data_IF_733626693346
#
_entry.id   IF_733626693346
#
_cell.length_a   1.000
_cell.length_b   1.000
_cell.length_c   1.000
_cell.angle_alpha   90.00
_cell.angle_beta   90.00
_cell.angle_gamma   90.00
#
_symmetry.space_group_name_H-M   'P 1'
#
loop_
_entity.id
_entity.type
_entity.pdbx_description
1 polymer ?
#
# COMPACT_ATOMS: atom_id res chain seq x y z
N UNK A 1 -1.88 -2.80 5.40
CA UNK A 1 -3.05 -2.02 4.82
C UNK A 1 -4.20 -2.38 5.99
N UNK A 2 -4.61 -4.10 6.17
CA UNK A 2 -5.65 -3.94 6.65
C UNK A 2 -5.98 -3.49 7.81
N UNK A 3 -4.75 -3.49 9.10
CA UNK A 3 -5.27 -2.72 10.11
C UNK A 3 -5.29 -1.54 9.96
N UNK A 4 -4.25 -0.92 8.95
CA UNK A 4 -4.36 0.50 9.35
C UNK A 4 -5.86 1.11 9.01
N UNK A 5 -6.38 0.70 8.19
CA UNK A 5 -8.26 1.11 8.12
C UNK A 5 -8.55 0.53 9.34
N UNK A 6 -8.04 -0.08 9.73
CA UNK A 6 -9.05 -0.97 11.44
C UNK A 6 -8.63 0.04 12.43
N UNK A 7 -7.75 0.88 12.27
CA UNK A 7 -7.20 2.01 13.38
C UNK A 7 -7.71 3.25 13.57
N UNK A 8 -7.66 3.62 14.45
CA UNK A 8 -8.32 5.16 15.00
C UNK A 8 -7.55 6.32 14.15
N UNK A 9 -5.88 5.97 14.32
CA UNK A 9 -4.80 6.63 14.55
C UNK A 9 -3.50 5.69 13.57
N UNK A 10 -2.72 6.34 13.36
CA UNK A 10 -1.54 5.57 12.41
C UNK A 10 -0.34 6.21 12.96
N UNK A 11 0.87 5.46 12.86
CA UNK A 11 2.08 6.13 13.60
C UNK A 11 3.17 5.16 12.48
N UNK A 12 3.47 5.83 11.58
CA UNK A 12 4.81 5.40 10.71
C UNK A 12 6.15 5.43 10.99
N UNK A 13 6.70 4.92 11.30
CA UNK A 13 8.25 4.90 11.79
C UNK A 13 9.03 4.78 10.48
N UNK A 14 10.17 5.65 10.75
CA UNK A 14 11.07 5.99 9.69
C UNK A 14 12.42 6.03 10.12
N UNK A 15 13.26 5.98 10.11
CA UNK A 15 15.01 5.97 10.08
C UNK A 15 15.41 7.07 9.47
N UNK A 16 15.54 7.79 8.84
CA UNK A 16 15.71 9.07 7.69
C UNK A 16 14.09 9.19 6.73
N UNK A 17 14.89 10.18 5.67
CA UNK A 17 14.13 10.50 4.20
C UNK A 17 13.27 9.21 4.14
N UNK A 18 11.98 9.32 3.76
CA UNK A 18 11.32 7.88 3.55
C UNK A 18 11.88 7.66 1.88
N UNK A 19 11.97 6.52 1.58
CA UNK A 19 12.13 6.13 0.26
C UNK A 19 11.33 6.22 -0.70
N UNK A 20 10.97 6.04 -1.84
CA UNK A 20 9.84 5.95 -3.22
C UNK A 20 9.18 4.81 -2.46
N UNK A 21 9.19 3.86 -2.36
CA UNK A 21 8.21 2.55 -1.74
C UNK A 21 7.76 3.32 -0.22
N UNK A 22 7.96 3.69 0.57
CA UNK A 22 7.53 4.41 1.63
C UNK A 22 7.06 5.76 1.63
N UNK A 23 7.14 6.48 0.78
CA UNK A 23 6.50 7.53 0.17
C UNK A 23 5.14 7.35 -0.56
N UNK A 24 5.48 6.42 -1.15
CA UNK A 24 4.28 5.62 -1.70
C UNK A 24 2.78 5.36 -0.59
N UNK A 25 3.27 4.36 0.16
CA UNK A 25 3.23 3.66 1.32
C UNK A 25 2.26 5.08 2.21
N UNK A 26 2.83 6.22 2.41
CA UNK A 26 2.71 7.07 3.39
C UNK A 26 1.37 7.72 2.54
N UNK A 27 1.48 7.85 1.37
CA UNK A 27 0.54 8.77 0.85
C UNK A 27 -0.83 7.80 0.41
N UNK A 28 -0.46 6.28 0.26
CA UNK A 28 -1.71 5.64 0.59
C UNK A 28 -2.46 5.45 1.53
N UNK A 29 -1.85 5.55 3.08
CA UNK A 29 -2.59 5.63 4.51
C UNK A 29 -2.87 7.06 4.69
N UNK A 30 -2.21 7.78 4.32
CA UNK A 30 -2.46 9.38 4.54
C UNK A 30 -4.37 10.01 4.11
N UNK A 31 -4.94 8.79 2.52
CA UNK A 31 -5.98 9.34 1.90
C UNK A 31 -7.02 8.54 2.94
N UNK A 32 -6.66 7.84 3.98
CA UNK A 32 -7.57 7.62 4.90
C UNK A 32 -8.51 8.18 5.92
N UNK A 33 -7.48 9.64 6.09
CA UNK A 33 -8.59 10.69 6.27
C UNK A 33 -8.01 10.63 8.27
N UNK A 34 -7.57 9.64 8.79
CA UNK A 34 -7.08 9.76 9.95
C UNK A 34 -6.18 10.53 10.75
N UNK A 35 -6.06 10.72 12.17
CA UNK A 35 -4.43 11.34 12.29
C UNK A 35 -3.46 10.24 12.38
N UNK A 36 -2.04 10.80 11.32
CA UNK A 36 -0.99 10.04 11.13
C UNK A 36 0.07 10.52 11.75
N UNK A 37 0.89 10.05 12.08
CA UNK A 37 2.24 10.64 12.98
C UNK A 37 3.36 9.95 12.20
N UNK A 38 4.21 10.94 11.69
CA UNK A 38 5.57 10.23 11.10
C UNK A 38 6.77 10.24 12.26
N UNK A 39 6.82 9.50 12.41
CA UNK A 39 8.13 9.32 14.16
C UNK A 39 9.50 9.38 13.17
N UNK A 40 10.22 10.06 12.98
CA UNK A 40 11.33 10.00 12.33
C UNK A 40 12.43 9.64 13.57
N UNK A 41 12.39 8.01 13.57
CA UNK A 41 13.67 7.56 14.59
C UNK A 41 15.09 7.58 14.40
N UNK A 42 16.05 7.47 15.20
CA UNK A 42 17.00 7.44 15.42
C UNK A 42 17.55 9.30 15.01
N UNK A 43 17.01 10.13 15.74
CA UNK A 43 16.81 11.52 15.77
C UNK A 43 18.42 11.85 16.24
N UNK A 44 18.93 11.05 17.47
CA UNK A 44 20.23 11.53 17.63
C UNK A 44 21.23 11.29 16.85
N UNK A 45 21.21 10.70 15.64
CA UNK A 45 21.82 10.40 14.37
C UNK A 45 22.70 11.61 13.75
N UNK A 46 21.31 13.13 13.80
CA UNK A 46 21.38 14.23 13.01
C UNK A 46 21.86 15.12 14.01
N UNK A 47 22.96 15.97 13.36
CA UNK A 47 23.04 17.18 14.34
C UNK A 47 22.04 18.34 14.23
N UNK A 48 21.69 18.90 15.63
CA UNK A 48 20.83 20.05 15.29
C UNK A 48 20.02 20.63 14.71
N UNK A 49 21.00 21.59 14.01
CA UNK A 49 21.10 22.06 12.31
C UNK A 49 20.24 21.08 10.99
N UNK A 50 20.58 19.87 10.57
CA UNK A 50 20.56 18.70 9.85
C UNK A 50 19.17 18.33 10.31
N UNK A 51 18.76 18.12 11.73
CA UNK A 51 17.69 17.43 11.95
C UNK A 51 16.50 18.77 11.66
N UNK A 52 16.43 19.49 12.12
CA UNK A 52 15.31 20.91 11.72
C UNK A 52 15.59 20.92 10.21
N UNK A 53 16.28 20.67 9.70
CA UNK A 53 16.15 21.04 7.99
C UNK A 53 15.41 19.94 7.43
N UNK A 54 15.95 18.40 7.93
CA UNK A 54 14.81 17.58 7.48
C UNK A 54 13.77 17.76 7.87
N UNK A 55 13.25 17.35 9.20
CA UNK A 55 12.06 17.63 9.80
C UNK A 55 11.11 18.44 8.93
N UNK A 56 11.53 19.63 8.76
CA UNK A 56 10.71 20.94 7.61
C UNK A 56 10.93 20.56 6.25
N UNK A 57 11.54 19.94 5.73
CA UNK A 57 10.89 19.35 4.47
C UNK A 57 10.57 18.06 4.65
N UNK A 58 10.36 17.48 5.73
CA UNK A 58 8.96 16.08 5.64
C UNK A 58 7.89 17.06 5.27
N UNK A 59 7.91 18.24 6.45
CA UNK A 59 6.71 18.79 6.80
C UNK A 59 6.13 19.16 5.47
N UNK A 60 7.08 20.31 4.42
CA UNK A 60 6.73 20.88 3.29
C UNK A 60 6.27 19.50 2.51
N UNK A 61 6.99 18.11 2.61
CA UNK A 61 6.47 16.86 1.48
C UNK A 61 5.69 16.58 1.41
N UNK A 62 4.61 16.69 2.88
CA UNK A 62 3.65 15.72 3.25
C UNK A 62 2.60 16.88 3.48
N UNK A 63 2.55 18.35 3.17
CA UNK A 63 1.79 19.42 3.74
C UNK A 63 0.36 18.83 2.85
N UNK A 64 0.22 18.07 1.79
CA UNK A 64 -1.11 17.54 1.55
C UNK A 64 -1.51 16.71 2.36
N UNK A 65 -1.16 15.99 3.03
CA UNK A 65 -1.69 15.24 4.27
C UNK A 65 -1.94 15.79 5.49
N UNK A 66 -2.83 15.16 6.46
CA UNK A 66 -3.15 15.72 7.75
C UNK A 66 -2.06 14.72 8.36
N UNK A 67 -0.71 15.07 8.62
CA UNK A 67 0.58 14.67 9.05
C UNK A 67 1.14 14.64 9.94
N UNK A 68 1.52 14.58 11.33
CA UNK A 68 2.79 15.03 12.08
C UNK A 68 3.69 14.39 11.89
N UNK A 69 5.10 15.18 12.17
CA UNK A 69 6.60 14.96 11.76
C UNK A 69 7.07 15.08 13.04
N UNK A 70 7.63 13.84 13.53
CA UNK A 70 7.89 13.73 15.49
C UNK A 70 9.32 13.13 14.92
N UNK A 71 10.49 13.62 15.77
CA UNK A 71 12.05 13.60 15.68
C UNK A 71 11.65 12.47 17.45
N UNK A 72 12.12 11.39 17.04
CA UNK A 72 12.21 10.28 17.82
C UNK A 72 12.77 9.82 18.11
N UNK A 73 13.98 8.67 19.36
CA UNK A 73 14.68 7.98 19.72
C UNK A 73 14.20 6.99 20.85
N UNK A 74 14.10 5.49 20.17
CA UNK A 74 13.95 4.48 20.73
C UNK A 74 14.80 4.12 21.84
N UNK A 75 15.63 4.37 22.11
CA UNK A 75 16.77 3.90 23.21
C UNK A 75 17.76 3.44 22.41
N UNK A 76 18.30 2.12 22.93
CA UNK A 76 19.18 1.10 22.78
C UNK A 76 20.70 1.32 23.55
N UNK A 77 21.84 0.64 23.25
CA UNK A 77 23.21 0.14 23.73
C UNK A 77 23.92 1.47 23.04
N UNK A 78 24.67 2.45 23.89
CA UNK A 78 25.97 2.98 23.26
C UNK A 78 27.24 2.41 23.68
N UNK A 79 28.17 1.82 23.07
CA UNK A 79 29.27 1.35 23.58
C UNK A 79 30.54 2.43 23.64
N UNK A 80 31.33 3.08 24.86
CA UNK A 80 31.56 3.62 25.34
C UNK A 80 33.23 2.97 25.27
N UNK A 81 34.26 3.60 24.74
CA UNK A 81 35.33 3.44 24.99
C UNK A 81 36.03 4.00 26.40
N UNK A 82 36.16 3.67 27.31
CA UNK A 82 36.96 4.33 28.88
C UNK A 82 38.47 4.50 28.78
N UNK A 83 38.54 5.63 29.20
CA UNK A 83 40.44 5.82 29.34
C UNK A 83 41.58 5.06 29.37
N UNK A 84 41.19 4.04 30.49
CA UNK A 84 41.41 3.14 30.16
C UNK A 84 42.07 1.84 29.54
N UNK A 85 41.02 2.48 28.14
CA UNK A 85 40.71 1.41 27.21
C UNK A 85 39.99 0.00 26.97
N UNK A 86 39.06 -0.14 27.75
CA UNK A 86 37.98 -0.68 27.94
C UNK A 86 36.97 -0.32 27.63
N UNK A 87 35.94 -1.09 26.84
CA UNK A 87 34.87 -0.85 26.62
C UNK A 87 33.21 -1.26 27.75
N UNK A 88 32.75 -0.11 27.87
CA UNK A 88 31.49 -0.07 28.82
C UNK A 88 30.41 0.14 28.07
N UNK A 89 29.32 -0.65 28.04
CA UNK A 89 27.69 -0.34 27.51
C UNK A 89 26.75 0.45 28.32
N UNK A 90 26.05 1.51 28.12
CA UNK A 90 25.48 2.53 28.30
C UNK A 90 24.46 1.76 27.96
N UNK A 91 23.93 2.13 28.61
CA UNK A 91 21.78 2.38 28.01
C UNK A 91 21.23 3.49 27.57
N UNK A 92 21.34 4.02 26.30
CA UNK A 92 20.61 5.46 26.04
C UNK A 92 19.09 5.24 26.61
N UNK A 93 18.73 6.25 27.51
CA UNK A 93 17.28 7.06 27.68
C UNK A 93 16.41 7.21 26.23
N UNK A 94 15.34 6.34 26.20
CA UNK A 94 14.85 7.16 24.75
C UNK A 94 13.95 8.31 24.72
N UNK A 95 13.81 9.09 23.87
CA UNK A 95 13.35 10.52 23.49
C UNK A 95 12.23 9.98 22.81
N UNK A 96 11.13 9.86 23.67
CA UNK A 96 9.90 9.48 22.32
C UNK A 96 8.73 10.44 23.12
N UNK A 97 9.11 11.70 24.42
CA UNK A 97 7.91 12.37 24.54
C UNK A 97 6.93 13.12 24.01
N UNK A 98 7.39 13.43 22.76
CA UNK A 98 6.97 14.27 21.86
C UNK A 98 5.55 13.23 21.56
N UNK A 99 6.25 11.88 20.82
CA UNK A 99 5.34 10.85 20.37
C UNK A 99 3.92 10.79 20.91
N UNK A 100 4.50 10.76 22.12
CA UNK A 100 3.50 10.00 23.52
C UNK A 100 2.31 11.38 23.60
N UNK A 101 2.98 12.90 24.12
CA UNK A 101 2.07 13.76 23.95
C UNK A 101 1.25 13.59 22.53
N UNK A 102 1.30 13.09 21.56
CA UNK A 102 0.74 13.61 20.49
C UNK A 102 -0.41 12.61 20.46
N UNK A 103 0.50 11.63 20.44
CA UNK A 103 -1.36 9.93 20.99
C UNK A 103 -1.64 10.60 22.18
N UNK A 104 -1.59 11.22 23.14
CA UNK A 104 -2.03 11.35 24.24
C UNK A 104 -3.30 12.62 23.78
N UNK A 105 -2.97 13.55 22.99
CA UNK A 105 -3.74 14.89 22.42
C UNK A 105 -4.76 14.16 21.65
N UNK A 106 -4.61 12.99 20.65
CA UNK A 106 -5.30 12.44 19.61
C UNK A 106 -6.44 11.30 20.52
N UNK A 107 -5.69 10.64 21.78
CA UNK A 107 -6.42 9.92 22.59
C UNK A 107 -7.34 10.47 23.13
N UNK A 108 -7.47 11.68 23.99
CA UNK A 108 -7.87 13.21 24.70
C UNK A 108 -9.63 12.91 23.52
N UNK A 109 -9.52 13.66 22.22
CA UNK A 109 -10.95 13.35 21.03
C UNK A 109 -11.27 12.54 21.32
N UNK A 110 -11.21 11.34 21.94
CA UNK A 110 -12.44 10.09 21.88
C UNK A 110 -12.63 9.51 20.67
N UNK A 111 -12.63 8.17 20.78
CA UNK A 111 -12.64 7.28 19.94
C UNK A 111 -13.69 7.38 18.65
N UNK A 112 -14.79 7.95 18.54
CA UNK A 112 -16.11 8.57 18.22
C UNK A 112 -15.78 9.66 17.36
N UNK A 113 -14.84 10.33 17.81
CA UNK A 113 -14.68 11.28 16.97
C UNK A 113 -13.52 10.93 15.60
N UNK A 114 -13.32 9.61 15.49
CA UNK A 114 -12.46 9.43 14.43
C UNK A 114 -13.17 8.03 13.82
N UNK A 115 -14.28 7.41 14.32
CA UNK A 115 -15.31 6.60 13.97
C UNK A 115 -15.55 6.99 12.37
N UNK A 116 -16.10 7.89 11.91
CA UNK A 116 -16.28 8.18 10.47
C UNK A 116 -15.40 7.80 9.36
N UNK A 117 -13.93 8.05 9.96
CA UNK A 117 -13.01 8.22 9.19
C UNK A 117 -12.32 6.51 8.83
N UNK A 118 -12.59 5.65 10.01
CA UNK A 118 -12.21 4.55 10.08
C UNK A 118 -12.86 3.76 9.48
N UNK A 119 -14.56 3.72 9.44
CA UNK A 119 -15.90 3.20 8.95
C UNK A 119 -15.68 3.62 7.27
N UNK A 120 -15.47 5.15 7.08
CA UNK A 120 -15.00 4.90 5.30
C UNK A 120 -13.57 4.44 4.61
N UNK A 121 -12.60 4.57 5.48
CA UNK A 121 -11.48 3.46 5.26
C UNK A 121 -11.49 1.79 5.19
N UNK A 122 -12.58 1.33 6.40
CA UNK A 122 -12.70 -0.10 6.50
C UNK A 122 -13.58 -0.44 4.64
N UNK A 123 -14.82 0.42 4.60
CA UNK A 123 -15.21 0.62 3.17
C UNK A 123 -14.76 0.29 2.13
N UNK A 124 -13.53 1.52 2.21
CA UNK A 124 -12.74 1.37 0.78
C UNK A 124 -11.85 0.38 0.69
N UNK A 125 -11.16 -0.21 1.85
CA UNK A 125 -10.61 -1.11 1.50
C UNK A 125 -11.29 -2.57 1.29
N UNK A 126 -12.34 -3.02 1.83
CA UNK A 126 -13.91 -3.51 1.14
C UNK A 126 -13.57 -4.41 -0.29
N UNK A 127 -13.93 -2.47 -0.65
CA UNK A 127 -14.55 -2.09 -2.46
C UNK A 127 -13.25 -2.74 -3.26
N UNK A 128 -12.00 -1.98 -2.85
CA UNK A 128 -10.48 -2.34 -3.66
C UNK A 128 -10.24 -4.11 -3.47
N UNK A 129 -11.15 -4.95 -2.10
CA UNK A 129 -10.80 -6.40 -2.64
C UNK A 129 -11.36 -7.04 -3.24
N UNK A 130 -12.94 -6.61 -3.21
CA UNK A 130 -14.14 -6.99 -4.24
C UNK A 130 -13.52 -6.96 -5.50
N UNK A 131 -12.98 -5.79 -6.28
CA UNK A 131 -12.68 -4.63 -7.13
C UNK A 131 -11.57 -5.58 -7.62
N UNK A 132 -10.27 -6.28 -6.97
CA UNK A 132 -9.82 -7.13 -7.18
C UNK A 132 -9.58 -8.38 -7.62
N UNK A 133 -11.20 -9.21 -6.79
CA UNK A 133 -11.45 -10.38 -7.08
C UNK A 133 -11.93 -10.56 -8.28
N UNK A 134 -12.96 -9.64 -8.45
CA UNK A 134 -13.70 -9.33 -9.77
C UNK A 134 -12.65 -9.47 -10.92
N UNK A 135 -11.68 -8.59 -10.89
CA UNK A 135 -10.50 -8.61 -11.76
C UNK A 135 -10.26 -9.84 -12.26
N UNK A 136 -9.52 -10.89 -11.36
CA UNK A 136 -9.04 -12.06 -11.12
C UNK A 136 -10.07 -13.03 -11.47
N UNK A 137 -11.25 -13.20 -11.40
CA UNK A 137 -12.11 -13.79 -12.11
C UNK A 137 -12.42 -13.62 -13.16
N UNK A 138 -12.24 -12.30 -14.04
CA UNK A 138 -12.68 -11.74 -15.33
C UNK A 138 -11.15 -12.37 -16.11
N UNK A 139 -10.26 -12.16 -14.99
CA UNK A 139 -9.02 -12.55 -15.97
C UNK A 139 -9.02 -14.64 -16.24
N UNK A 140 -9.31 -14.65 -14.98
CA UNK A 140 -9.61 -16.52 -15.20
C UNK A 140 -10.39 -16.81 -16.06
N UNK A 141 -11.79 -16.25 -16.14
CA UNK A 141 -12.96 -16.47 -17.02
C UNK A 141 -12.56 -16.13 -18.75
N UNK A 142 -12.07 -15.36 -19.08
CA UNK A 142 -11.41 -15.23 -20.28
C UNK A 142 -9.97 -15.74 -20.55
N UNK A 143 -9.42 -16.36 -20.01
CA UNK A 143 -8.15 -17.63 -20.14
C UNK A 143 -8.63 -18.50 -20.26
N UNK A 144 -9.86 -19.40 -19.65
CA UNK A 144 -10.88 -19.92 -20.03
C UNK A 144 -11.06 -20.37 -21.53
N UNK A 145 -12.06 -19.43 -21.99
CA UNK A 145 -12.94 -19.01 -22.83
C UNK A 145 -11.96 -18.83 -23.85
N UNK A 146 -10.66 -18.42 -24.40
CA UNK A 146 -9.26 -18.68 -25.33
C UNK A 146 -9.19 -19.45 -25.22
N UNK A 147 -8.65 -20.26 -23.86
CA UNK A 147 -8.53 -22.04 -24.42
C UNK A 147 -9.76 -23.34 -24.88
N UNK A 148 -10.59 -22.64 -24.88
CA UNK A 148 -11.60 -23.61 -25.24
C UNK A 148 -12.21 -23.16 -26.54
N UNK A 149 -11.42 -22.08 -27.31
CA UNK A 149 -11.87 -21.33 -28.23
C UNK A 149 -10.19 -22.46 -29.21
N UNK A 150 -9.19 -21.55 -28.66
CA UNK A 150 -8.20 -22.56 -28.96
C UNK A 150 -8.40 -23.67 -29.15
N UNK A 151 -8.52 -24.36 -28.31
CA UNK A 151 -8.66 -26.37 -28.62
C UNK A 151 -9.66 -26.62 -29.90
N UNK A 152 -10.75 -26.03 -29.94
CA UNK A 152 -11.93 -26.01 -30.66
C UNK A 152 -11.09 -25.86 -32.44
N UNK A 153 -10.60 -24.62 -32.77
CA UNK A 153 -9.86 -23.85 -33.29
C UNK A 153 -9.00 -25.24 -34.20
N UNK A 154 -7.90 -25.62 -32.81
CA UNK A 154 -7.29 -27.18 -33.51
C UNK A 154 -8.07 -28.14 -33.92
N UNK A 155 -8.99 -28.62 -33.14
CA UNK A 155 -9.59 -29.60 -33.94
C UNK A 155 -10.14 -29.63 -34.89
N UNK A 156 -10.96 -28.28 -35.41
CA UNK A 156 -11.30 -27.88 -36.42
C UNK A 156 -10.48 -28.05 -37.72
N UNK A 157 -9.72 -27.26 -37.49
CA UNK A 157 -8.00 -27.38 -38.44
C UNK A 157 -8.04 -28.80 -39.17
N UNK A 158 -7.86 -29.60 -37.80
CA UNK A 158 -7.44 -31.16 -38.29
C UNK A 158 -8.77 -31.84 -39.00
N UNK A 159 -9.74 -31.73 -38.47
CA UNK A 159 -10.71 -32.17 -39.51
C UNK A 159 -11.44 -31.55 -40.91
N UNK A 160 -10.83 -30.64 -41.04
CA UNK A 160 -10.69 -29.79 -42.70
C UNK A 160 -10.27 -30.49 -43.67
N UNK A 161 -11.37 -31.10 -44.52
CA UNK A 161 -11.18 -31.89 -45.48
C UNK A 161 -11.27 -31.30 -46.66
N UNK A 162 -11.42 -29.84 -46.94
CA UNK A 162 -11.34 -29.68 -48.06
C UNK A 162 -10.93 -28.01 -48.08
N UNK A 163 -10.24 -27.81 -49.01
CA UNK A 163 -9.22 -26.18 -49.09
C UNK A 163 -10.79 -24.76 -49.15
N UNK A 164 -10.48 -23.96 -48.00
CA UNK A 164 -10.94 -23.39 -47.39
C UNK A 164 -11.97 -23.29 -46.81
N UNK A 165 -12.55 -24.95 -45.85
CA UNK A 165 -13.47 -24.94 -44.84
C UNK A 165 -13.07 -24.26 -43.47
N UNK A 166 -11.60 -24.60 -43.32
CA UNK A 166 -10.87 -23.63 -42.20
C UNK A 166 -11.12 -22.43 -41.83
N UNK A 167 -11.27 -21.48 -43.13
CA UNK A 167 -10.91 -20.57 -42.85
C UNK A 167 -12.80 -20.02 -42.68
N UNK A 168 -13.88 -20.69 -43.14
CA UNK A 168 -14.79 -20.63 -42.61
C UNK A 168 -15.49 -21.08 -40.95
N UNK A 169 -14.63 -22.12 -41.16
CA UNK A 169 -14.66 -22.20 -39.40
C UNK A 169 -14.19 -21.40 -38.65
N UNK A 170 -12.58 -20.98 -38.62
CA UNK A 170 -11.93 -20.38 -37.82
C UNK A 170 -12.20 -18.89 -37.69
N UNK A 171 -13.26 -17.92 -38.97
CA UNK A 171 -13.81 -17.00 -38.69
C UNK A 171 -15.38 -17.23 -37.86
N UNK A 172 -16.26 -18.15 -37.84
CA UNK A 172 -17.36 -18.36 -37.17
C UNK A 172 -16.47 -18.69 -35.62
N UNK A 173 -15.66 -19.60 -35.50
CA UNK A 173 -15.20 -19.72 -33.70
C UNK A 173 -14.32 -18.33 -33.61
N UNK A 174 -13.70 -17.68 -34.39
CA UNK A 174 -13.21 -15.95 -33.59
C UNK A 174 -14.39 -15.39 -33.13
N UNK A 175 -15.65 -15.48 -34.10
CA UNK A 175 -16.77 -14.39 -33.98
C UNK A 175 -17.40 -14.80 -32.51
N UNK A 176 -17.42 -16.07 -32.41
CA UNK A 176 -18.31 -16.54 -30.88
C UNK A 176 -16.87 -16.49 -29.80
N UNK A 177 -15.89 -16.79 -29.78
CA UNK A 177 -15.14 -16.42 -29.01
C UNK A 177 -15.22 -14.57 -29.02
N UNK A 178 -14.69 -13.78 -29.43
CA UNK A 178 -14.88 -12.68 -29.18
C UNK A 178 -16.42 -12.14 -28.15
N UNK A 179 -17.52 -12.45 -28.77
CA UNK A 179 -19.13 -12.56 -28.22
C UNK A 179 -18.76 -13.33 -26.70
N UNK A 180 -18.18 -14.08 -26.48
CA UNK A 180 -18.01 -14.59 -25.37
C UNK A 180 -17.09 -13.99 -24.09
N UNK A 181 -16.39 -13.62 -25.12
CA UNK A 181 -15.30 -12.53 -23.97
C UNK A 181 -16.13 -10.70 -24.06
N UNK A 182 -16.45 -10.21 -24.70
CA UNK A 182 -17.27 -8.97 -24.69
C UNK A 182 -18.12 -9.35 -23.24
N UNK A 183 -19.13 -11.04 -23.60
CA UNK A 183 -19.87 -10.81 -22.22
C UNK A 183 -19.13 -11.18 -20.97
N UNK A 184 -17.97 -11.76 -20.85
CA UNK A 184 -17.22 -11.99 -19.72
C UNK A 184 -16.67 -10.04 -19.18
N UNK A 185 -16.53 -9.44 -20.47
CA UNK A 185 -16.14 -7.84 -19.61
C UNK A 185 -17.50 -6.61 -19.47
N UNK A 186 -18.43 -7.62 -19.53
CA UNK A 186 -19.70 -6.75 -19.74
C UNK A 186 -19.72 -6.00 -20.45
N UNK A 187 -19.07 -6.15 -21.74
CA UNK A 187 -19.77 -5.00 -23.41
C UNK A 187 -20.69 -5.92 -23.96
N UNK A 188 -21.52 -4.67 -24.16
CA UNK A 188 -22.73 -5.04 -25.18
C UNK A 188 -22.41 -5.07 -26.89
N UNK A 189 -22.06 -6.17 -27.74
CA UNK A 189 -21.91 -6.38 -29.21
C UNK A 189 -23.52 -6.30 -29.43
#
# INVERSE_FOLDING_TARGET
HAEAARAHALVYVTDGEPTRAQDAELRAIGRFGKPLLLALNKADRYRSDELAQLLERLRQRYADISMRVLPVQAGGSERLRLADGSQTERARQPQVAALLDALRAIAARGADSFEPAREQSVLAAVDQRLGAREAELRTQRSTEVVRKYTRRAVIGALAAVAPGTDLIIQGALGTAMVKELANVHGLRM
#
